data_IF_546467662363
#
_entry.id   IF_546467662363
#
_cell.length_a   1.000
_cell.length_b   1.000
_cell.length_c   1.000
_cell.angle_alpha   90.00
_cell.angle_beta   90.00
_cell.angle_gamma   90.00
#
_symmetry.space_group_name_H-M   'P 1'
#
loop_
_entity.id
_entity.type
_entity.pdbx_description
1 polymer ?
#
# COMPACT_ATOMS: atom_id res chain seq x y z
N UNK A 1 17.19 -5.08 6.56
CA UNK A 1 17.52 -4.84 7.77
C UNK A 1 17.49 -3.45 8.38
N UNK A 2 18.64 -2.78 7.81
CA UNK A 2 19.22 -1.45 8.21
C UNK A 2 17.94 -0.28 7.67
N UNK A 3 16.91 -0.76 6.81
CA UNK A 3 16.34 0.19 5.64
C UNK A 3 15.21 0.02 7.52
N UNK A 4 14.74 -1.05 7.71
CA UNK A 4 13.40 -1.12 8.66
C UNK A 4 13.63 -0.31 9.97
N UNK A 5 14.85 -0.10 10.41
CA UNK A 5 15.51 0.52 11.66
C UNK A 5 14.91 2.27 11.54
N UNK A 6 15.99 2.59 10.47
CA UNK A 6 15.90 3.94 9.61
C UNK A 6 14.71 4.32 9.35
N UNK A 7 13.20 3.68 9.00
CA UNK A 7 11.88 3.74 9.04
C UNK A 7 11.07 4.02 10.57
N UNK A 8 11.76 3.36 10.93
CA UNK A 8 11.23 3.00 12.16
C UNK A 8 11.58 4.53 13.26
N UNK A 9 12.70 4.71 13.18
CA UNK A 9 13.41 5.72 13.87
C UNK A 9 12.63 7.21 13.09
N UNK A 10 12.49 6.78 12.26
CA UNK A 10 11.47 8.19 11.02
C UNK A 10 10.03 8.40 11.32
N UNK A 11 9.31 7.24 11.72
CA UNK A 11 8.20 7.65 12.04
C UNK A 11 7.78 8.80 13.20
N UNK A 12 6.67 9.17 12.81
CA UNK A 12 5.71 10.09 12.99
C UNK A 12 5.53 10.42 14.63
N UNK A 13 5.52 11.06 15.13
CA UNK A 13 5.44 11.17 16.65
C UNK A 13 3.98 10.23 16.73
N UNK A 14 2.65 10.69 16.20
CA UNK A 14 1.35 10.33 16.18
C UNK A 14 1.61 8.73 15.81
N UNK A 15 2.39 8.43 14.88
CA UNK A 15 1.73 6.73 14.80
C UNK A 15 2.82 6.40 15.98
N UNK A 16 3.65 6.50 16.52
CA UNK A 16 4.82 6.10 17.69
C UNK A 16 3.54 6.11 18.80
N UNK A 17 3.30 7.07 18.64
CA UNK A 17 1.64 7.09 20.43
C UNK A 17 1.12 6.24 19.85
N UNK A 18 0.18 6.06 18.79
CA UNK A 18 -0.96 5.05 18.94
C UNK A 18 -0.37 3.73 18.58
N UNK A 19 0.78 3.15 18.59
CA UNK A 19 1.45 2.21 18.89
C UNK A 19 1.78 1.77 19.94
N UNK A 20 1.87 3.11 20.99
CA UNK A 20 2.45 2.74 22.51
C UNK A 20 3.70 3.01 22.65
N UNK A 21 4.12 4.16 21.64
CA UNK A 21 5.60 3.91 21.82
C UNK A 21 6.56 3.11 21.91
N UNK A 22 6.06 1.85 21.09
CA UNK A 22 6.62 0.46 21.83
C UNK A 22 7.70 0.15 20.58
N UNK A 23 9.05 0.27 20.89
CA UNK A 23 9.70 0.11 19.75
C UNK A 23 9.70 -1.15 18.55
N UNK A 24 9.36 -1.78 19.33
CA UNK A 24 9.10 -3.71 18.57
C UNK A 24 7.67 -3.60 18.19
N UNK A 25 6.74 -2.81 18.07
CA UNK A 25 5.41 -2.82 17.85
C UNK A 25 5.62 -1.88 16.53
N UNK A 26 6.50 -1.01 16.98
CA UNK A 26 6.69 0.37 15.72
C UNK A 26 7.55 -0.90 14.36
N UNK A 27 8.67 -1.41 14.87
CA UNK A 27 9.66 -2.18 13.99
C UNK A 27 8.59 -2.91 13.43
N UNK A 28 7.68 -3.97 13.87
CA UNK A 28 7.10 -5.29 13.49
C UNK A 28 6.00 -4.62 12.31
N UNK A 29 5.56 -3.65 12.93
CA UNK A 29 4.09 -2.71 11.83
C UNK A 29 5.16 -2.08 10.26
N UNK A 30 6.11 -1.54 10.85
CA UNK A 30 7.30 -1.11 9.53
C UNK A 30 7.78 -2.60 8.78
N UNK A 31 7.65 -3.18 9.38
CA UNK A 31 8.38 -4.48 8.33
C UNK A 31 7.27 -4.78 7.65
N UNK A 32 6.08 -5.24 8.25
CA UNK A 32 4.79 -5.99 7.56
C UNK A 32 4.05 -4.74 6.34
N UNK A 33 4.00 -3.07 6.61
CA UNK A 33 3.65 -2.21 5.61
C UNK A 33 4.41 -2.71 4.78
N UNK A 34 6.35 -2.67 5.21
CA UNK A 34 7.23 -2.54 3.75
C UNK A 34 6.96 -4.25 2.94
N UNK A 35 6.51 -4.95 3.66
CA UNK A 35 6.66 -6.17 3.02
C UNK A 35 5.36 -6.65 2.12
N UNK A 36 4.32 -5.55 2.38
CA UNK A 36 3.19 -5.47 1.55
C UNK A 36 3.50 -4.41 0.84
N UNK A 37 4.33 -4.06 0.09
CA UNK A 37 4.57 -2.91 -0.29
C UNK A 37 4.24 -1.64 -0.04
N UNK A 38 3.86 -1.38 1.04
CA UNK A 38 3.59 0.15 1.80
C UNK A 38 4.59 0.93 2.73
N UNK A 39 4.25 2.20 2.76
CA UNK A 39 5.04 2.78 4.05
C UNK A 39 4.53 2.88 5.00
N UNK A 40 4.72 2.70 6.61
CA UNK A 40 3.60 2.79 8.20
C UNK A 40 2.99 4.06 7.72
N UNK A 41 3.17 5.16 7.13
CA UNK A 41 2.58 6.49 6.74
C UNK A 41 1.39 6.35 6.39
N UNK A 42 1.68 5.72 4.81
CA UNK A 42 0.44 5.42 3.96
C UNK A 42 -0.47 4.28 4.91
N UNK A 43 0.05 3.35 5.47
CA UNK A 43 -1.17 2.28 5.94
C UNK A 43 -2.00 3.73 7.54
N UNK A 44 -1.13 4.34 7.64
CA UNK A 44 -1.74 5.29 8.82
C UNK A 44 -2.92 6.56 7.98
N UNK A 45 -2.08 6.75 7.06
CA UNK A 45 -3.13 7.54 6.48
C UNK A 45 -4.45 7.10 6.09
N UNK A 46 -4.45 5.94 5.37
CA UNK A 46 -5.91 5.05 5.18
C UNK A 46 -6.29 4.63 6.38
N UNK A 47 -5.78 4.36 6.95
CA UNK A 47 -6.77 4.51 8.94
C UNK A 47 -7.56 5.98 8.86
N UNK A 48 -6.50 7.10 8.70
CA UNK A 48 -7.80 8.23 9.01
C UNK A 48 -8.27 8.00 8.07
N UNK A 49 -8.39 7.69 6.85
CA UNK A 49 -9.95 7.92 6.02
C UNK A 49 -11.03 6.85 6.18
N UNK A 50 -10.36 5.41 6.55
CA UNK A 50 -11.31 4.71 7.12
C UNK A 50 -12.26 5.07 7.72
N UNK A 51 -11.35 6.36 9.21
CA UNK A 51 -12.69 6.36 10.14
C UNK A 51 -13.67 7.13 9.84
N UNK A 52 -13.51 7.73 8.71
CA UNK A 52 -14.46 8.93 8.43
C UNK A 52 -15.42 7.87 8.12
N UNK A 53 -16.41 7.16 9.09
CA UNK A 53 -16.83 5.89 8.40
C UNK A 53 -17.85 6.45 7.39
N UNK A 54 -18.63 7.63 7.67
CA UNK A 54 -19.73 8.08 6.70
C UNK A 54 -19.56 8.18 5.06
N UNK A 55 -18.12 8.75 4.44
CA UNK A 55 -17.58 8.96 3.35
C UNK A 55 -16.74 7.82 3.42
N UNK A 56 -16.14 6.78 3.95
CA UNK A 56 -15.62 5.56 3.66
C UNK A 56 -16.88 4.25 3.49
N UNK A 57 -18.19 4.17 4.46
CA UNK A 57 -19.14 3.34 3.76
C UNK A 57 -19.48 3.95 2.38
N UNK A 58 -20.07 5.17 1.86
CA UNK A 58 -20.17 5.63 1.04
C UNK A 58 -19.35 5.13 -0.51
N UNK A 59 -17.79 5.71 -0.02
CA UNK A 59 -17.08 5.21 -1.19
C UNK A 59 -16.79 3.84 -1.34
N UNK A 60 -16.87 2.62 -0.32
CA UNK A 60 -16.98 1.32 -0.84
C UNK A 60 -17.91 0.77 -1.66
N UNK A 61 -19.14 1.45 -1.03
CA UNK A 61 -20.31 1.22 -1.62
C UNK A 61 -20.30 1.54 -3.39
N UNK A 62 -19.72 3.01 -3.75
CA UNK A 62 -19.70 3.56 -5.03
C UNK A 62 -18.60 2.99 -6.08
N UNK A 63 -17.44 2.65 -4.98
CA UNK A 63 -16.32 1.89 -5.76
C UNK A 63 -17.16 -0.06 -6.27
N UNK A 64 -17.87 -0.58 -5.18
CA UNK A 64 -18.63 -1.82 -5.30
C UNK A 64 -19.04 -2.03 -6.66
N UNK A 65 -20.36 -0.48 -6.72
CA UNK A 65 -20.77 -0.66 -7.77
C UNK A 65 -20.27 -0.41 -8.88
N UNK A 66 -19.52 0.36 -9.33
CA UNK A 66 -18.41 0.87 -10.43
C UNK A 66 -17.84 -0.07 -10.94
N UNK A 67 -16.97 -0.85 -10.06
CA UNK A 67 -16.02 -2.10 -10.39
C UNK A 67 -16.74 -3.34 -10.64
N UNK A 68 -17.97 -3.73 -10.07
CA UNK A 68 -18.11 -4.85 -9.86
C UNK A 68 -17.24 -6.12 -9.40
N UNK A 69 -16.15 -5.38 -8.34
CA UNK A 69 -15.76 -6.24 -7.11
C UNK A 69 -16.07 -5.89 -5.86
N UNK A 70 -16.41 -6.82 -5.12
CA UNK A 70 -16.87 -7.03 -3.99
C UNK A 70 -15.61 -6.57 -2.80
N UNK A 71 -16.23 -5.79 -2.25
CA UNK A 71 -14.94 -5.17 -1.00
C UNK A 71 -15.20 -5.17 0.78
N UNK A 72 -14.54 -5.42 1.38
CA UNK A 72 -15.43 -5.63 2.84
C UNK A 72 -14.17 -5.26 3.46
N UNK A 73 -14.43 -3.60 3.86
CA UNK A 73 -13.22 -2.60 4.62
C UNK A 73 -13.95 -2.36 6.11
N UNK A 74 -14.71 -3.30 6.38
CA UNK A 74 -15.00 -3.46 8.12
C UNK A 74 -14.42 -3.72 8.66
N UNK A 75 -13.52 -4.90 8.40
CA UNK A 75 -12.34 -5.07 9.42
C UNK A 75 -11.38 -4.39 9.45
N UNK A 76 -11.39 -3.39 8.26
CA UNK A 76 -9.98 -2.55 8.26
C UNK A 76 -10.36 -1.60 8.69
N UNK A 77 -11.76 -1.13 9.23
CA UNK A 77 -12.26 -0.03 9.72
C UNK A 77 -12.10 0.01 11.53
N UNK A 78 -12.35 -1.39 11.73
CA UNK A 78 -12.38 -2.01 13.42
C UNK A 78 -10.81 -1.86 13.52
N UNK A 79 -9.59 -2.00 12.65
CA UNK A 79 -8.15 -2.46 12.69
C UNK A 79 -7.59 -0.83 13.27
N UNK A 80 -8.20 0.27 11.81
CA UNK A 80 -7.60 1.69 11.95
C UNK A 80 -8.60 2.02 13.52
N UNK A 81 -9.51 1.69 13.92
CA UNK A 81 -9.64 2.38 15.00
C UNK A 81 -8.93 2.06 16.58
N UNK A 82 -8.58 0.40 16.42
CA UNK A 82 -7.88 -0.27 17.93
C UNK A 82 -6.23 0.16 17.63
N UNK A 83 -6.09 0.88 16.09
CA UNK A 83 -4.30 1.02 15.72
C UNK A 83 -3.59 -0.15 15.29
N UNK A 84 -4.52 -1.51 15.27
CA UNK A 84 -3.37 -2.27 14.57
C UNK A 84 -2.97 -2.21 13.25
N UNK A 85 -1.93 -1.23 13.06
CA UNK A 85 -1.20 -0.73 11.62
C UNK A 85 -0.69 -1.88 11.35
N UNK A 86 -0.38 -3.57 11.88
CA UNK A 86 0.09 -4.06 11.21
C UNK A 86 -0.51 -5.65 10.52
N UNK A 87 -1.61 -5.22 11.10
CA UNK A 87 -3.38 -6.27 10.79
C UNK A 87 -4.19 -5.26 9.26
N UNK A 88 -3.81 -3.82 9.88
CA UNK A 88 -4.20 -2.66 8.32
C UNK A 88 -3.45 -3.40 7.70
N UNK A 89 -2.40 -3.24 7.26
CA UNK A 89 -1.86 -2.96 6.00
C UNK A 89 -1.90 -4.66 5.29
N UNK A 90 -1.70 -5.60 5.96
CA UNK A 90 -2.25 -6.95 5.48
C UNK A 90 -3.85 -6.67 4.91
N UNK A 91 -4.93 -6.55 5.66
CA UNK A 91 -6.21 -6.25 5.34
C UNK A 91 -6.48 -5.48 4.06
N UNK A 92 -5.55 -4.01 3.77
CA UNK A 92 -5.64 -3.26 2.93
C UNK A 92 -4.78 -4.08 1.61
N UNK A 93 -4.23 -5.20 1.75
CA UNK A 93 -3.30 -5.81 0.93
C UNK A 93 -4.44 -6.67 0.17
N UNK A 94 -5.22 -7.22 0.88
CA UNK A 94 -5.81 -8.27 0.84
C UNK A 94 -6.85 -7.75 -0.24
N UNK A 95 -7.56 -6.81 0.05
CA UNK A 95 -8.96 -5.67 -0.41
C UNK A 95 -8.50 -5.21 -1.61
N UNK A 96 -7.29 -4.72 -1.57
CA UNK A 96 -7.11 -4.05 -3.13
C UNK A 96 -6.84 -5.08 -4.31
N UNK A 97 -6.77 -6.41 -4.15
CA UNK A 97 -6.46 -7.39 -5.36
C UNK A 97 -5.35 -7.22 -5.83
N UNK A 98 -5.10 -7.73 -6.94
CA UNK A 98 -3.91 -7.67 -8.29
C UNK A 98 -3.77 -6.19 -8.80
N UNK A 99 -2.62 -5.90 -9.44
CA UNK A 99 -2.39 -5.12 -10.47
C UNK A 99 -2.82 -5.46 -11.90
N UNK A 100 -3.10 -6.36 -12.19
CA UNK A 100 -3.76 -7.04 -13.30
C UNK A 100 -4.76 -6.38 -13.12
N UNK A 101 -6.02 -6.95 -12.50
CA UNK A 101 -7.23 -6.05 -12.35
C UNK A 101 -7.65 -4.48 -12.06
N UNK A 102 -6.40 -3.59 -11.59
CA UNK A 102 -5.87 -2.32 -11.18
C UNK A 102 -6.13 -2.08 -12.56
N UNK A 103 -5.20 -2.31 -12.93
CA UNK A 103 -4.67 -1.81 -14.50
C UNK A 103 -5.86 -1.71 -15.70
N UNK A 104 -6.79 -2.74 -15.78
CA UNK A 104 -7.87 -2.87 -16.61
C UNK A 104 -8.83 -2.26 -16.67
N UNK A 105 -9.11 -1.83 -14.84
CA UNK A 105 -10.36 -0.48 -14.69
C UNK A 105 -9.94 0.84 -15.32
N UNK A 106 -11.29 1.51 -15.96
CA UNK A 106 -11.09 2.64 -16.93
C UNK A 106 -11.15 3.82 -15.39
N UNK A 107 -10.53 4.81 -15.80
CA UNK A 107 -10.11 6.18 -14.76
C UNK A 107 -11.12 6.14 -13.65
N UNK A 108 -12.61 6.12 -13.98
CA UNK A 108 -13.89 6.43 -12.83
C UNK A 108 -13.54 5.20 -11.84
N UNK A 109 -13.35 4.18 -12.29
CA UNK A 109 -13.27 3.04 -11.39
C UNK A 109 -11.97 2.73 -10.31
N UNK A 110 -10.53 3.39 -11.45
CA UNK A 110 -9.78 3.74 -10.31
C UNK A 110 -9.54 5.11 -9.37
N UNK A 111 -10.60 5.78 -9.80
CA UNK A 111 -10.97 6.69 -9.15
C UNK A 111 -11.68 6.78 -7.44
N UNK A 112 -12.42 5.64 -7.74
CA UNK A 112 -13.39 5.14 -6.89
C UNK A 112 -12.69 4.08 -6.18
N UNK A 113 -11.66 3.66 -6.37
CA UNK A 113 -11.20 2.80 -5.55
C UNK A 113 -9.94 3.42 -4.67
N UNK A 114 -9.57 4.10 -5.31
CA UNK A 114 -8.51 5.43 -4.69
C UNK A 114 -9.29 5.95 -3.49
N UNK A 115 -10.67 6.57 -3.94
CA UNK A 115 -11.33 7.31 -2.87
C UNK A 115 -11.73 5.92 -1.42
N UNK A 116 -11.92 4.96 -1.95
CA UNK A 116 -12.36 3.75 -0.60
C UNK A 116 -11.13 3.56 0.10
N UNK A 117 -9.95 3.40 -0.64
CA UNK A 117 -8.70 3.29 0.08
C UNK A 117 -8.05 4.01 0.67
N UNK A 118 -8.23 5.62 -0.27
CA UNK A 118 -7.71 6.51 0.77
C UNK A 118 -6.32 6.69 0.27
N UNK A 119 -5.71 6.14 -0.88
CA UNK A 119 -4.87 6.01 -1.73
C UNK A 119 -5.06 6.61 -3.18
N UNK A 120 -3.52 7.58 -3.32
CA UNK A 120 -3.45 8.02 -4.90
C UNK A 120 -3.80 6.12 -5.86
N UNK A 121 -3.52 6.46 -7.26
CA UNK A 121 -3.78 5.60 -7.78
C UNK A 121 -2.59 4.93 -7.95
N UNK A 122 -1.56 6.26 -8.05
CA UNK A 122 -0.08 5.79 -7.97
C UNK A 122 0.27 4.95 -6.53
N UNK A 123 -0.27 5.68 -5.56
CA UNK A 123 -0.29 5.20 -4.38
C UNK A 123 -0.39 3.42 -4.77
N UNK A 124 -1.65 3.61 -5.33
CA UNK A 124 -2.23 2.00 -5.14
C UNK A 124 -1.91 1.29 -6.08
N UNK A 125 -1.21 1.86 -7.52
CA UNK A 125 0.06 1.28 -8.28
C UNK A 125 1.04 0.34 -7.83
N UNK A 126 2.16 1.08 -7.28
CA UNK A 126 2.94 0.90 -6.77
C UNK A 126 2.34 -0.12 -5.77
N UNK A 127 2.06 0.15 -4.60
CA UNK A 127 1.77 -1.37 -3.62
C UNK A 127 1.43 -2.88 -4.50
N UNK A 128 0.71 -2.79 -5.47
CA UNK A 128 0.24 -3.75 -5.92
C UNK A 128 1.37 -4.30 -6.72
N UNK A 129 2.07 -3.52 -7.63
CA UNK A 129 3.31 -4.10 -8.41
C UNK A 129 4.61 -4.55 -7.36
N UNK A 130 4.59 -4.20 -6.34
CA UNK A 130 5.48 -4.16 -5.19
C UNK A 130 5.22 -5.32 -4.53
N UNK A 131 4.01 -5.56 -4.29
CA UNK A 131 3.34 -7.12 -3.71
C UNK A 131 3.73 -8.17 -4.76
N UNK A 132 3.52 -7.89 -6.27
CA UNK A 132 3.27 -9.34 -7.29
C UNK A 132 4.70 -9.06 -7.35
N UNK A 133 5.80 -8.05 -7.20
CA UNK A 133 7.11 -8.15 -8.33
C UNK A 133 8.10 -8.60 -6.83
N UNK A 134 7.53 -8.89 -5.01
CA UNK A 134 8.03 -9.57 -4.49
C UNK A 134 9.02 -10.10 -4.49
N UNK A 135 10.20 -9.93 -4.27
CA UNK A 135 11.84 -11.20 -4.71
C UNK A 135 11.96 -11.17 -5.99
N UNK A 136 11.00 -11.15 -6.91
CA UNK A 136 11.23 -11.47 -8.52
C UNK A 136 11.93 -10.58 -9.24
N UNK A 137 12.52 -10.91 -9.99
CA UNK A 137 13.72 -10.05 -11.40
C UNK A 137 12.53 -9.73 -12.11
N UNK A 138 12.82 -8.67 -12.79
CA UNK A 138 12.26 -8.88 -14.53
C UNK A 138 11.78 -9.99 -15.55
N UNK A 139 13.13 -10.40 -15.05
CA UNK A 139 13.24 -12.19 -16.24
C UNK A 139 11.92 -13.18 -15.52
N UNK A 140 12.29 -13.08 -14.39
CA UNK A 140 10.99 -14.06 -13.70
C UNK A 140 9.61 -13.23 -14.02
N UNK A 141 9.39 -12.38 -13.99
CA UNK A 141 8.16 -11.91 -13.87
C UNK A 141 7.37 -11.64 -15.51
N UNK A 142 8.28 -11.68 -16.56
CA UNK A 142 8.34 -12.74 -17.94
C UNK A 142 7.48 -13.42 -17.72
N UNK A 143 8.59 -14.49 -17.58
CA UNK A 143 8.08 -15.82 -17.58
C UNK A 143 6.63 -15.81 -17.09
N UNK A 144 6.48 -15.63 -16.24
CA UNK A 144 4.70 -16.18 -15.72
C UNK A 144 4.30 -14.89 -16.32
N UNK A 145 4.29 -13.96 -17.72
CA UNK A 145 3.48 -13.69 -18.61
C UNK A 145 3.24 -12.10 -17.58
N UNK A 146 3.71 -11.46 -16.56
CA UNK A 146 3.73 -10.35 -16.21
C UNK A 146 4.46 -8.60 -16.60
N UNK A 147 4.64 -8.79 -17.81
CA UNK A 147 5.51 -7.85 -19.08
C UNK A 147 5.34 -6.74 -18.05
N UNK A 148 3.97 -5.93 -18.47
CA UNK A 148 3.74 -4.84 -17.50
C UNK A 148 4.58 -4.50 -16.26
N UNK A 149 4.38 -5.61 -15.28
CA UNK A 149 4.63 -5.28 -14.18
C UNK A 149 6.87 -5.56 -14.28
N UNK A 150 7.13 -6.27 -15.09
CA UNK A 150 8.71 -6.46 -15.17
C UNK A 150 8.86 -4.80 -15.94
N UNK A 151 8.20 -4.19 -16.85
CA UNK A 151 9.01 -3.13 -17.27
C UNK A 151 8.75 -2.07 -16.45
N UNK A 152 7.94 -1.98 -15.48
CA UNK A 152 7.73 -0.96 -14.30
C UNK A 152 8.94 -1.34 -13.36
N UNK A 153 9.01 -2.42 -13.12
CA UNK A 153 10.13 -2.63 -11.81
C UNK A 153 11.13 -2.02 -12.63
N UNK A 154 11.94 -2.50 -13.76
CA UNK A 154 12.91 -2.07 -14.47
C UNK A 154 13.15 -0.76 -14.66
N UNK A 155 11.63 -0.09 -15.03
CA UNK A 155 11.77 1.65 -14.73
C UNK A 155 12.23 2.33 -13.80
N UNK A 156 11.45 1.20 -12.23
CA UNK A 156 11.58 2.20 -10.88
C UNK A 156 13.48 1.92 -10.88
N UNK A 157 13.83 0.78 -11.33
CA UNK A 157 15.11 0.56 -10.79
C UNK A 157 16.57 1.37 -11.21
N UNK A 158 16.01 1.60 -12.41
CA UNK A 158 16.64 2.46 -13.54
C UNK A 158 16.81 4.35 -12.97
N UNK A 159 15.74 4.60 -12.43
CA UNK A 159 15.51 5.53 -11.73
C UNK A 159 15.92 5.93 -10.01
N UNK A 160 15.93 4.82 -9.74
CA UNK A 160 16.79 4.62 -7.78
C UNK A 160 18.12 4.58 -8.40
N UNK A 161 18.62 3.97 -9.56
CA UNK A 161 20.19 4.09 -9.62
C UNK A 161 20.49 5.27 -9.93
N UNK A 162 19.60 6.09 -10.66
CA UNK A 162 20.12 7.70 -10.95
C UNK A 162 20.01 8.32 -9.65
N UNK A 163 18.87 7.99 -8.99
CA UNK A 163 18.78 9.05 -8.02
C UNK A 163 20.21 9.10 -7.04
N UNK A 164 20.39 7.59 -6.92
CA UNK A 164 21.79 7.44 -5.88
C UNK A 164 23.20 7.68 -6.25
N UNK A 165 23.13 7.51 -8.02
CA UNK A 165 24.25 8.46 -8.56
C UNK A 165 24.51 9.96 -8.38
N UNK A 166 23.10 10.48 -8.58
CA UNK A 166 23.00 11.94 -8.32
C UNK A 166 23.17 12.61 -6.40
N UNK A 167 22.84 11.41 -6.06
CA UNK A 167 23.38 11.99 -4.41
C UNK A 167 24.67 11.75 -4.24
N UNK A 168 25.41 10.73 -4.87
CA UNK A 168 27.15 10.53 -4.55
C UNK A 168 27.49 12.28 -5.42
N UNK A 169 27.22 12.50 -6.02
CA UNK A 169 28.04 13.83 -7.16
C UNK A 169 28.11 14.81 -5.50
#
# INVERSE_FOLDING_TARGET
YNKIIEKTLNVSGQIAAQLGNNPEKIAAAVAQANALGMELEQVAKVGESLLGFEQSITAELEAELLTGKELNLERARLLALTGDYEELSREIAEQAGTFSEFSKMNVIQQQKLEEAFGMSADELSNMLIDQEAMGKTAEQLRAEGKEDIAQRLEARNAQEQFTDAVEKM
#
